data_IF_684343319685
#
_entry.id   IF_684343319685
#
_cell.length_a   1.000
_cell.length_b   1.000
_cell.length_c   1.000
_cell.angle_alpha   90.00
_cell.angle_beta   90.00
_cell.angle_gamma   90.00
#
_symmetry.space_group_name_H-M   'P 1'
#
loop_
_entity.id
_entity.type
_entity.pdbx_description
1 polymer ?
#
# COMPACT_ATOMS: atom_id res chain seq x y z
N UNK A 1 19.45 4.63 6.17
CA UNK A 1 19.41 3.38 4.33
C UNK A 1 17.86 2.95 4.56
N UNK A 2 17.20 3.23 3.84
CA UNK A 2 15.91 3.16 3.12
C UNK A 2 15.72 1.55 3.06
N UNK A 3 16.75 0.39 2.37
CA UNK A 3 16.45 -0.67 2.39
C UNK A 3 15.52 -1.55 3.08
N UNK A 4 15.34 -1.16 4.21
CA UNK A 4 14.79 -1.74 5.20
C UNK A 4 13.15 -1.44 4.66
N UNK A 5 12.42 -0.75 4.20
CA UNK A 5 11.43 -0.58 3.38
C UNK A 5 11.44 -1.38 2.62
N UNK A 6 12.13 -1.01 1.56
CA UNK A 6 11.86 -1.74 0.22
C UNK A 6 12.44 -3.50 0.55
N UNK A 7 12.84 -3.69 1.35
CA UNK A 7 13.09 -5.56 1.90
C UNK A 7 11.79 -6.08 2.58
N UNK A 8 11.13 -4.83 3.42
CA UNK A 8 9.60 -5.43 3.68
C UNK A 8 8.91 -5.60 2.48
N UNK A 9 8.73 -4.46 1.59
CA UNK A 9 8.30 -4.92 0.59
C UNK A 9 8.73 -6.39 -0.40
N UNK A 10 9.85 -6.31 -0.63
CA UNK A 10 9.98 -7.75 -1.49
C UNK A 10 10.17 -8.69 -0.89
N UNK A 11 9.98 -8.79 0.42
CA UNK A 11 9.49 -9.85 1.52
C UNK A 11 8.10 -10.58 1.02
N UNK A 12 7.16 -9.73 0.99
CA UNK A 12 5.73 -9.47 1.19
C UNK A 12 4.99 -10.25 -0.23
N UNK A 13 6.35 -9.45 -1.14
CA UNK A 13 5.83 -9.69 -2.86
C UNK A 13 6.33 -11.20 -3.11
N UNK A 14 7.61 -11.86 -2.08
CA UNK A 14 8.40 -12.95 -2.29
C UNK A 14 7.17 -13.86 -1.90
N UNK A 15 6.11 -13.74 -1.26
CA UNK A 15 4.97 -14.45 -0.27
C UNK A 15 3.55 -14.63 -1.17
N UNK A 16 3.66 -13.55 -2.32
CA UNK A 16 2.43 -13.79 -3.44
C UNK A 16 2.27 -15.14 -4.26
N UNK A 17 1.35 -15.94 -4.05
CA UNK A 17 1.07 -17.08 -4.81
C UNK A 17 1.90 -17.07 -5.98
N UNK A 18 1.97 -18.05 -6.85
CA UNK A 18 2.50 -18.38 -8.89
C UNK A 18 1.21 -17.70 -9.53
N UNK A 19 -0.02 -17.69 -8.88
CA UNK A 19 -0.73 -17.30 -9.77
C UNK A 19 -1.75 -16.11 -8.89
N UNK A 20 -0.92 -15.05 -10.00
CA UNK A 20 -1.25 -13.61 -9.63
C UNK A 20 -3.04 -13.13 -9.95
N UNK A 21 -3.37 -14.25 -10.47
CA UNK A 21 -4.80 -14.04 -10.80
C UNK A 21 -5.87 -14.12 -9.65
N UNK A 22 -5.60 -14.98 -8.65
CA UNK A 22 -6.28 -15.67 -7.29
C UNK A 22 -6.92 -14.10 -6.45
N UNK A 23 -7.93 -14.36 -5.83
CA UNK A 23 -8.47 -13.34 -5.58
C UNK A 23 -7.55 -13.26 -3.77
N UNK A 24 -6.99 -11.93 -3.88
CA UNK A 24 -6.52 -11.14 -2.40
C UNK A 24 -7.14 -10.87 -1.43
N UNK A 25 -7.83 -10.04 -1.94
CA UNK A 25 -8.88 -9.09 -1.32
C UNK A 25 -10.29 -9.29 -1.83
N UNK A 26 -11.20 -9.74 -0.84
CA UNK A 26 -12.54 -9.74 -1.08
C UNK A 26 -13.06 -8.82 -0.15
N UNK A 27 -13.89 -7.64 -0.76
CA UNK A 27 -14.71 -6.57 0.43
C UNK A 27 -16.10 -6.99 0.45
N UNK A 28 -16.19 -7.33 1.91
CA UNK A 28 -17.60 -8.05 2.19
C UNK A 28 -18.74 -7.35 2.26
N UNK A 29 -18.85 -5.82 2.63
CA UNK A 29 -19.58 -5.02 3.52
C UNK A 29 -18.53 -3.59 2.90
N UNK A 30 -19.75 -3.01 3.64
CA UNK A 30 -19.49 -1.29 3.37
C UNK A 30 -19.17 -0.78 1.90
N UNK A 31 -18.57 0.47 1.49
CA UNK A 31 -18.58 0.65 0.07
C UNK A 31 -17.37 -0.08 -0.55
N UNK A 32 -17.79 -0.40 -1.79
CA UNK A 32 -17.11 -1.28 -2.30
C UNK A 32 -17.49 -2.61 -2.36
N UNK A 33 -18.33 -3.38 -1.64
CA UNK A 33 -19.08 -4.84 -1.29
C UNK A 33 -19.48 -5.14 -2.44
N UNK A 34 -18.68 -6.21 -2.03
CA UNK A 34 -18.65 -7.36 -3.83
C UNK A 34 -17.94 -7.44 -4.69
N UNK A 35 -16.74 -6.46 -4.47
CA UNK A 35 -15.59 -5.82 -5.16
C UNK A 35 -14.54 -7.27 -5.17
N UNK A 36 -13.95 -7.60 -5.82
CA UNK A 36 -12.89 -8.63 -5.27
C UNK A 36 -11.55 -7.96 -6.16
N UNK A 37 -10.79 -8.04 -5.76
CA UNK A 37 -9.05 -8.11 -5.88
C UNK A 37 -7.66 -9.16 -5.87
N UNK A 38 -7.27 -9.00 -7.15
CA UNK A 38 -6.17 -10.19 -7.51
C UNK A 38 -4.77 -9.83 -6.75
N UNK A 39 -4.36 -10.71 -6.45
CA UNK A 39 -2.51 -10.51 -6.10
C UNK A 39 -1.93 -9.57 -7.45
N UNK A 40 -2.60 -9.76 -8.28
CA UNK A 40 -1.99 -8.71 -9.34
C UNK A 40 -2.44 -7.19 -9.84
N UNK A 41 -3.92 -7.05 -8.95
CA UNK A 41 -3.99 -5.91 -8.75
C UNK A 41 -3.38 -5.53 -7.63
N UNK A 42 -2.80 -5.96 -6.92
CA UNK A 42 -2.30 -5.33 -5.85
C UNK A 42 -0.48 -4.89 -6.26
N UNK A 43 -0.11 -6.21 -7.13
CA UNK A 43 1.66 -5.94 -7.73
C UNK A 43 1.36 -4.46 -8.83
N UNK A 44 0.23 -4.04 -9.76
CA UNK A 44 0.08 -2.83 -10.58
C UNK A 44 -0.44 -1.67 -9.70
N UNK A 45 -1.41 -2.05 -8.66
CA UNK A 45 -1.74 -1.13 -8.21
C UNK A 45 -0.62 -0.06 -7.50
N UNK A 46 -0.08 -0.73 -6.85
CA UNK A 46 1.28 -0.31 -5.65
C UNK A 46 2.44 -0.43 -6.54
N UNK A 47 2.54 -0.76 -7.51
CA UNK A 47 3.71 -0.09 -8.83
C UNK A 47 3.01 1.20 -9.56
N UNK A 48 1.97 1.10 -9.33
CA UNK A 48 1.64 2.57 -9.65
C UNK A 48 1.90 3.57 -9.10
N UNK A 49 1.62 3.67 -7.99
CA UNK A 49 1.37 4.36 -6.70
C UNK A 49 2.65 4.99 -6.71
N UNK A 50 3.53 3.76 -6.26
CA UNK A 50 4.80 4.09 -6.20
C UNK A 50 5.61 5.15 -7.10
N UNK A 51 5.68 4.77 -8.06
CA UNK A 51 5.71 5.16 -9.30
C UNK A 51 5.81 6.95 -8.84
N UNK A 52 4.28 7.42 -8.76
CA UNK A 52 3.79 8.73 -8.35
C UNK A 52 4.47 9.24 -7.20
N UNK A 53 4.28 8.64 -6.46
CA UNK A 53 5.25 8.71 -5.04
C UNK A 53 6.78 9.28 -5.36
N UNK A 54 7.32 8.55 -6.62
CA UNK A 54 8.55 8.82 -6.89
C UNK A 54 8.69 9.91 -7.73
N UNK A 55 7.93 9.88 -8.32
CA UNK A 55 7.95 11.70 -9.10
C UNK A 55 7.64 12.52 -8.08
N UNK A 56 7.80 12.76 -7.06
CA UNK A 56 7.86 14.02 -6.35
C UNK A 56 8.97 14.25 -5.33
N UNK A 57 10.05 13.38 -6.00
CA UNK A 57 11.22 13.74 -5.61
C UNK A 57 12.08 13.87 -4.37
N UNK A 58 10.92 12.65 -3.32
CA UNK A 58 11.75 13.04 -1.73
C UNK A 58 12.63 12.08 -1.46
N UNK A 59 13.52 13.07 -0.80
CA UNK A 59 14.41 12.08 -0.29
C UNK A 59 14.10 10.54 0.52
N UNK A 60 15.17 9.44 0.35
CA UNK A 60 14.89 8.31 0.50
C UNK A 60 14.67 8.15 2.23
N UNK A 61 13.69 7.18 2.11
CA UNK A 61 13.11 7.17 3.83
C UNK A 61 12.27 8.40 4.08
N UNK A 62 11.81 9.30 3.21
CA UNK A 62 11.01 10.40 3.57
C UNK A 62 9.64 9.44 4.19
N UNK A 63 8.92 10.22 5.18
CA UNK A 63 7.85 9.88 5.55
C UNK A 63 6.55 10.64 4.96
N UNK A 64 5.88 9.45 4.62
CA UNK A 64 5.05 9.74 4.39
C UNK A 64 3.21 9.82 5.03
N UNK A 65 2.83 10.84 5.36
CA UNK A 65 1.79 10.97 6.49
C UNK A 65 0.62 10.48 5.49
N UNK A 66 -0.28 9.71 5.98
CA UNK A 66 -1.76 9.51 5.18
C UNK A 66 -2.73 9.39 6.57
N UNK A 67 -3.94 10.18 6.32
CA UNK A 67 -4.96 10.52 6.94
C UNK A 67 -5.89 9.54 6.36
N UNK A 68 -6.53 8.15 6.40
CA UNK A 68 -7.22 8.07 5.33
C UNK A 68 -8.45 6.75 6.46
N UNK A 69 -9.49 6.14 5.62
CA UNK A 69 -9.96 4.84 6.32
C UNK A 69 -9.84 3.88 5.95
N UNK A 70 -10.01 2.62 6.89
CA UNK A 70 -9.93 1.58 6.09
C UNK A 70 -10.42 1.36 4.83
N UNK A 71 -9.70 0.73 4.13
CA UNK A 71 -10.40 0.31 2.41
C UNK A 71 -9.01 -0.05 1.74
N UNK A 72 -9.33 -0.54 0.55
CA UNK A 72 -8.53 -1.80 -0.31
C UNK A 72 -7.27 -0.38 -0.74
N UNK A 73 -8.23 0.87 -0.75
CA UNK A 73 -6.94 2.13 -1.17
C UNK A 73 -5.70 2.33 -0.56
N UNK A 74 -6.27 2.27 0.84
CA UNK A 74 -5.03 2.52 2.26
C UNK A 74 -4.28 1.25 2.26
N UNK A 75 -4.73 0.56 2.12
CA UNK A 75 -3.67 -0.64 1.89
C UNK A 75 -2.79 -0.40 0.83
N UNK A 76 -3.10 -0.25 -0.50
CA UNK A 76 -2.50 0.10 -1.38
C UNK A 76 -1.51 1.14 -1.68
N UNK A 77 -2.06 1.95 -0.74
CA UNK A 77 -0.94 3.10 -0.57
C UNK A 77 -0.03 2.74 0.73
N UNK A 78 -0.36 2.15 1.50
CA UNK A 78 0.96 1.63 2.73
C UNK A 78 1.47 0.91 1.69
N UNK A 79 1.33 -0.21 1.04
CA UNK A 79 2.15 -1.26 0.09
C UNK A 79 3.08 -0.28 -0.77
N UNK A 80 2.73 0.41 -1.36
CA UNK A 80 3.39 1.33 -2.45
C UNK A 80 4.14 2.31 -1.75
N UNK A 81 3.89 2.96 -0.54
CA UNK A 81 4.90 3.94 0.39
C UNK A 81 6.20 2.94 0.39
N UNK A 82 6.01 1.71 1.00
CA UNK A 82 6.92 1.02 1.74
C UNK A 82 7.60 -0.01 -0.02
N UNK A 83 6.90 0.23 -0.88
CA UNK A 83 7.65 -0.13 -2.20
C UNK A 83 8.44 0.81 -2.60
N UNK A 84 8.47 2.19 -2.22
CA UNK A 84 8.66 3.43 -2.83
C UNK A 84 10.03 3.66 -1.99
N UNK A 85 10.37 2.93 -1.06
CA UNK A 85 11.49 3.17 0.00
C UNK A 85 10.94 4.05 1.28
N UNK A 86 9.94 4.65 1.26
CA UNK A 86 9.48 5.63 2.14
C UNK A 86 8.73 5.07 3.22
N UNK A 87 8.36 5.74 4.71
CA UNK A 87 8.21 5.29 5.96
C UNK A 87 6.44 6.04 5.90
N UNK A 88 5.88 4.74 5.81
CA UNK A 88 4.26 5.02 5.87
C UNK A 88 3.59 5.54 7.35
N UNK A 89 3.23 6.38 7.75
CA UNK A 89 2.69 7.00 8.94
C UNK A 89 1.22 7.02 9.10
N UNK A 90 0.53 6.42 10.07
CA UNK A 90 -0.80 6.14 9.44
C UNK A 90 -1.49 7.56 10.16
N UNK A 91 -2.23 8.49 10.03
CA UNK A 91 -2.53 8.94 10.68
C UNK A 91 -4.22 8.61 11.65
N UNK A 92 -4.78 8.60 12.76
CA UNK A 92 -5.86 7.89 13.48
C UNK A 92 -6.77 9.65 13.37
N UNK A 93 -7.67 8.92 13.04
CA UNK A 93 -8.97 9.95 12.53
C UNK A 93 -9.19 10.44 14.16
N UNK A 94 -9.32 9.28 14.75
CA UNK A 94 -9.55 9.57 16.12
C UNK A 94 -9.06 10.64 17.00
N UNK A 95 -7.67 11.23 16.91
CA UNK A 95 -7.00 11.65 17.23
C UNK A 95 -7.39 13.14 16.72
N UNK A 96 -7.99 13.05 15.79
CA UNK A 96 -8.31 14.19 15.59
C UNK A 96 -9.45 15.45 16.19
N UNK A 97 -10.38 14.56 16.51
CA UNK A 97 -11.58 14.40 17.20
C UNK A 97 -11.23 15.39 18.69
N UNK A 98 -10.16 15.11 19.60
CA UNK A 98 -9.51 15.87 20.33
C UNK A 98 -9.10 17.21 20.98
#
# INVERSE_FOLDING_TARGET
MSTTNNNLFAALRAAFPADLDQVAIDVADGPGAGAAYSWRDLERGTAMLANLLASLDLPAGARVAVQTEKSVEALMLYLAVLRAGYVFLPLNTAYQAA
#
